data_IF_630604044062
#
_entry.id   IF_630604044062
#
_cell.length_a   1.000
_cell.length_b   1.000
_cell.length_c   1.000
_cell.angle_alpha   90.00
_cell.angle_beta   90.00
_cell.angle_gamma   90.00
#
_symmetry.space_group_name_H-M   'P 1'
#
loop_
_entity.id
_entity.type
_entity.pdbx_description
1 polymer ?
#
# COMPACT_ATOMS: atom_id res chain seq x y z
N UNK A 1 -2.13 9.00 -3.63
CA UNK A 1 -3.08 8.08 -4.55
C UNK A 1 -2.28 7.45 -5.92
N UNK A 2 -1.85 6.37 -5.92
CA UNK A 2 -0.93 5.82 -6.31
C UNK A 2 -1.41 5.99 -7.92
N UNK A 3 -2.80 6.42 -8.30
CA UNK A 3 -3.08 5.60 -9.83
C UNK A 3 -2.24 6.26 -10.98
N UNK A 4 -1.22 7.50 -10.49
CA UNK A 4 -0.38 8.34 -11.91
C UNK A 4 0.59 7.37 -11.59
N UNK A 5 1.28 6.51 -10.88
CA UNK A 5 2.23 5.55 -10.78
C UNK A 5 1.88 4.53 -11.65
N UNK A 6 0.98 4.02 -11.68
CA UNK A 6 0.00 2.85 -12.16
C UNK A 6 0.06 3.54 -13.74
N UNK A 7 -0.35 4.65 -14.02
CA UNK A 7 -1.08 5.12 -15.62
C UNK A 7 0.34 5.26 -15.93
N UNK A 8 1.67 5.79 -15.79
CA UNK A 8 3.00 5.88 -15.89
C UNK A 8 3.30 4.53 -16.04
N UNK A 9 3.44 3.58 -15.65
CA UNK A 9 4.11 2.04 -15.88
C UNK A 9 3.42 1.78 -17.19
N UNK A 10 1.98 2.09 -17.29
CA UNK A 10 1.64 1.43 -18.59
C UNK A 10 2.03 2.45 -20.06
N UNK A 11 2.33 3.64 -19.96
CA UNK A 11 2.42 4.51 -21.11
C UNK A 11 3.96 5.53 -20.76
N UNK A 12 4.89 5.24 -21.63
CA UNK A 12 6.48 5.68 -21.24
C UNK A 12 6.78 6.92 -21.84
N UNK A 13 5.23 6.98 -22.84
CA UNK A 13 5.81 8.27 -24.12
C UNK A 13 5.99 10.02 -23.46
N UNK A 14 5.99 10.30 -22.28
CA UNK A 14 6.13 11.53 -21.85
C UNK A 14 6.98 11.31 -20.44
N UNK A 15 7.99 11.92 -20.16
CA UNK A 15 8.56 13.03 -19.06
C UNK A 15 10.04 12.89 -19.07
N UNK A 16 10.61 13.91 -20.10
CA UNK A 16 11.78 14.25 -19.41
C UNK A 16 12.74 15.35 -18.68
N UNK A 17 11.49 15.67 -17.42
CA UNK A 17 11.26 16.06 -16.45
C UNK A 17 11.67 15.15 -15.02
N UNK A 18 11.84 13.79 -15.34
CA UNK A 18 11.96 13.20 -13.75
C UNK A 18 13.32 12.39 -14.05
N UNK A 19 14.48 12.78 -14.34
CA UNK A 19 15.59 11.88 -14.20
C UNK A 19 15.79 10.46 -13.19
N UNK A 20 15.30 10.79 -11.70
CA UNK A 20 15.45 10.03 -10.78
C UNK A 20 14.23 9.25 -10.75
N UNK A 21 12.99 9.74 -11.29
CA UNK A 21 11.89 8.52 -11.08
C UNK A 21 12.31 7.68 -12.40
N UNK A 22 12.63 8.37 -13.42
CA UNK A 22 13.08 7.24 -14.74
C UNK A 22 13.74 5.93 -14.03
N UNK A 23 14.63 5.89 -13.53
CA UNK A 23 15.89 4.73 -13.01
C UNK A 23 14.69 4.00 -11.96
N UNK A 24 13.69 4.49 -11.14
CA UNK A 24 12.87 3.77 -10.36
C UNK A 24 11.39 3.48 -11.58
N UNK A 25 11.29 3.86 -11.94
CA UNK A 25 10.63 3.72 -13.39
C UNK A 25 10.88 2.45 -13.91
N UNK A 26 11.99 2.45 -14.81
CA UNK A 26 12.15 1.17 -15.86
C UNK A 26 12.85 -0.06 -14.59
N UNK A 27 13.14 -0.10 -14.02
CA UNK A 27 13.78 -0.78 -12.67
C UNK A 27 12.04 -1.82 -12.07
N UNK A 28 11.33 -1.02 -12.26
CA UNK A 28 9.34 -1.66 -11.76
C UNK A 28 8.78 -2.09 -12.64
N UNK A 29 9.23 -1.47 -14.19
CA UNK A 29 8.69 -1.91 -15.36
C UNK A 29 9.29 -3.33 -15.72
N UNK A 30 10.96 -3.55 -15.83
CA UNK A 30 11.76 -4.76 -15.81
C UNK A 30 10.90 -5.88 -15.26
N UNK A 31 10.91 -5.32 -14.24
CA UNK A 31 10.11 -6.68 -13.23
C UNK A 31 9.01 -6.79 -13.58
N UNK A 32 7.99 -5.98 -13.79
CA UNK A 32 6.35 -6.40 -14.09
C UNK A 32 6.43 -7.33 -15.61
N UNK A 33 7.42 -6.59 -16.44
CA UNK A 33 7.50 -6.97 -17.56
C UNK A 33 8.23 -9.00 -18.14
N UNK A 34 9.02 -8.95 -16.57
CA UNK A 34 9.40 -10.17 -16.04
C UNK A 34 8.62 -10.94 -15.63
N UNK A 35 7.29 -9.95 -15.30
CA UNK A 35 6.07 -11.07 -14.08
C UNK A 35 6.73 -11.01 -12.83
N UNK A 36 8.15 -10.77 -12.04
CA UNK A 36 8.28 -10.47 -11.06
C UNK A 36 7.47 -9.81 -10.01
N UNK A 37 6.99 -8.79 -10.67
CA UNK A 37 5.65 -8.01 -9.92
C UNK A 37 4.92 -8.03 -11.10
N UNK A 38 3.52 -8.35 -10.04
CA UNK A 38 2.20 -7.95 -10.18
C UNK A 38 1.65 -6.94 -9.87
N UNK A 39 1.10 -6.18 -10.74
CA UNK A 39 0.12 -4.64 -10.26
C UNK A 39 -0.93 -4.91 -10.36
N UNK A 40 -1.93 -4.54 -9.22
CA UNK A 40 -3.44 -4.30 -8.62
C UNK A 40 -4.02 -3.24 -8.64
N UNK A 41 -5.13 -2.97 -9.38
CA UNK A 41 -5.75 -1.80 -8.55
C UNK A 41 -6.90 -2.05 -7.44
N UNK A 42 -6.37 -0.99 -6.57
CA UNK A 42 -6.97 -1.23 -5.35
C UNK A 42 -7.45 -0.20 -5.41
N UNK A 43 -9.09 -0.28 -4.99
CA UNK A 43 -9.34 1.51 -5.11
C UNK A 43 -9.24 2.01 -3.68
N UNK A 44 -9.46 3.24 -3.52
CA UNK A 44 -8.92 4.17 -2.27
C UNK A 44 -9.70 4.07 -1.04
N UNK A 45 -11.09 3.43 -0.78
CA UNK A 45 -11.29 3.23 0.05
C UNK A 45 -10.90 1.53 0.88
N UNK A 46 -10.03 1.01 -0.01
CA UNK A 46 -9.55 -0.18 0.37
C UNK A 46 -8.16 -0.15 0.50
N UNK A 47 -7.40 0.67 0.08
CA UNK A 47 -5.94 1.20 -0.03
C UNK A 47 -5.40 0.85 1.21
N UNK A 48 -5.31 -0.15 1.84
CA UNK A 48 -4.72 -0.59 3.35
C UNK A 48 -3.26 0.17 3.35
N UNK A 49 -2.34 0.53 2.82
CA UNK A 49 -0.96 1.66 2.79
C UNK A 49 -1.41 2.93 3.15
N UNK A 50 -2.54 3.21 3.21
CA UNK A 50 -2.91 4.34 3.42
C UNK A 50 -2.76 4.80 5.15
N UNK A 51 -3.17 3.24 5.80
CA UNK A 51 -3.05 3.96 7.28
C UNK A 51 -1.28 4.05 7.68
N UNK A 52 -0.64 3.78 7.18
CA UNK A 52 1.14 4.34 7.09
C UNK A 52 1.73 5.46 6.82
N UNK A 53 0.39 5.89 5.41
CA UNK A 53 1.45 7.55 4.75
C UNK A 53 0.07 8.64 4.37
N UNK A 54 -1.29 8.32 5.29
CA UNK A 54 -2.20 9.49 5.22
C UNK A 54 -2.19 9.54 6.78
N UNK A 55 -2.56 10.80 7.31
CA UNK A 55 -3.54 11.47 8.13
C UNK A 55 -5.13 10.98 7.91
N UNK A 56 -5.56 10.21 8.49
CA UNK A 56 -7.21 9.59 8.04
C UNK A 56 -8.28 9.87 9.13
N UNK A 57 -9.78 10.42 8.55
CA UNK A 57 -10.77 10.65 9.85
C UNK A 57 -10.60 9.16 10.37
N UNK A 58 -11.06 9.32 11.95
CA UNK A 58 -10.69 8.16 12.47
C UNK A 58 -11.56 6.87 12.42
N UNK A 59 -13.20 7.07 11.66
CA UNK A 59 -13.65 6.03 11.41
C UNK A 59 -13.85 5.19 10.29
N UNK A 60 -12.22 5.90 9.09
CA UNK A 60 -11.63 5.64 8.35
C UNK A 60 -10.47 4.68 8.27
N UNK A 61 -9.72 5.27 9.81
CA UNK A 61 -8.57 4.53 10.17
C UNK A 61 -8.89 2.94 10.67
N UNK A 62 -10.14 3.33 11.48
CA UNK A 62 -10.79 2.41 12.33
C UNK A 62 -11.31 1.06 11.38
N UNK A 63 -11.99 1.42 10.23
CA UNK A 63 -12.06 0.27 9.29
C UNK A 63 -10.95 -0.16 9.03
N UNK A 64 -10.18 0.19 8.05
CA UNK A 64 -8.68 -0.20 7.70
C UNK A 64 -7.88 -0.46 8.91
N UNK A 65 -7.93 -0.35 9.97
CA UNK A 65 -7.45 -0.83 11.06
C UNK A 65 -7.84 -3.02 11.12
N UNK A 66 -9.50 -2.73 10.97
CA UNK A 66 -9.89 -3.70 11.13
C UNK A 66 -9.66 -4.98 9.85
N UNK A 67 -9.64 -3.89 8.90
CA UNK A 67 -9.41 -4.66 7.61
C UNK A 67 -7.74 -5.43 7.68
N UNK A 68 -7.12 -4.98 8.33
CA UNK A 68 -5.49 -5.24 8.30
C UNK A 68 -5.65 -6.27 9.47
N UNK A 69 -6.55 -7.11 9.90
CA UNK A 69 -6.32 -8.15 11.22
C UNK A 69 -6.19 -7.43 12.27
N UNK A 70 -5.95 -6.05 12.39
CA UNK A 70 -5.89 -5.55 13.77
C UNK A 70 -6.39 -5.60 14.58
N UNK A 71 -6.66 -5.85 16.13
CA UNK A 71 -7.58 -6.44 17.06
C UNK A 71 -6.92 -5.46 18.55
N UNK A 72 -7.67 -4.34 19.30
CA UNK A 72 -7.43 -4.20 20.42
C UNK A 72 -7.94 -5.25 21.30
N UNK A 73 -6.90 -5.39 22.01
CA UNK A 73 -7.22 -6.21 23.04
C UNK A 73 -7.20 -5.92 24.66
N UNK A 74 -8.34 -6.42 25.08
CA UNK A 74 -8.97 -5.99 26.65
C UNK A 74 -6.98 -6.31 27.37
N UNK A 75 -6.98 -5.69 28.87
CA UNK A 75 -5.69 -6.31 29.78
C UNK A 75 -5.85 -7.60 29.88
N UNK A 76 -7.23 -8.09 29.97
CA UNK A 76 -7.69 -9.71 30.74
C UNK A 76 -6.91 -10.91 29.16
N UNK A 77 -7.09 -10.10 27.81
CA UNK A 77 -7.03 -10.95 26.54
C UNK A 77 -5.75 -10.88 26.28
N UNK A 78 -5.01 -9.51 26.57
CA UNK A 78 -3.00 -9.60 26.98
C UNK A 78 -2.69 -10.62 27.28
N UNK A 79 -3.18 -10.56 28.70
CA UNK A 79 -2.59 -12.09 29.34
C UNK A 79 -2.92 -12.98 29.62
N UNK A 80 -4.04 -13.38 28.63
CA UNK A 80 -4.06 -15.15 28.48
C UNK A 80 -3.38 -14.98 27.00
N UNK A 81 -3.20 -14.26 26.32
CA UNK A 81 -2.32 -14.74 25.03
C UNK A 81 -0.71 -14.69 25.32
N UNK A 82 -0.38 -13.71 25.97
CA UNK A 82 1.00 -13.72 26.76
C UNK A 82 1.25 -14.85 27.34
N UNK A 83 0.66 -15.65 28.10
CA UNK A 83 0.48 -17.13 28.84
C UNK A 83 0.32 -18.28 28.15
N UNK A 84 0.20 -18.01 26.66
CA UNK A 84 -0.12 -19.32 26.21
C UNK A 84 1.21 -19.24 24.92
N UNK A 85 2.79 -18.40 25.14
CA UNK A 85 3.85 -18.93 24.86
C UNK A 85 4.44 -19.09 25.41
#
# INVERSE_FOLDING_TARGET
DSKSAIAISCNPVQHSRMKHIAVHYHFILEHVEKGTIELYFVKTDYQLSDIFTKALPTDRFNYLVRRLGMCSLSPQELECVAKSQ
#
